data_IF_858953705268
#
_entry.id   IF_858953705268
#
_cell.length_a   1.000
_cell.length_b   1.000
_cell.length_c   1.000
_cell.angle_alpha   90.00
_cell.angle_beta   90.00
_cell.angle_gamma   90.00
#
_symmetry.space_group_name_H-M   'P 1'
#
loop_
_entity.id
_entity.type
_entity.pdbx_description
1 polymer ?
#
# COMPACT_ATOMS: atom_id res chain seq x y z
N UNK A 1 11.01 4.67 -28.95
CA UNK A 1 11.63 4.08 -27.90
C UNK A 1 12.02 5.20 -27.14
N UNK A 2 11.73 5.26 -25.72
CA UNK A 2 11.96 6.31 -24.74
C UNK A 2 13.26 5.93 -23.94
N UNK A 3 14.19 5.72 -23.83
CA UNK A 3 15.22 5.65 -23.35
C UNK A 3 15.26 6.20 -21.46
N UNK A 4 15.03 5.33 -20.70
CA UNK A 4 15.16 5.66 -19.42
C UNK A 4 16.55 6.01 -18.76
N UNK A 5 16.26 7.15 -18.08
CA UNK A 5 18.11 7.90 -17.58
C UNK A 5 18.35 6.75 -16.61
N UNK A 6 19.46 6.69 -16.32
CA UNK A 6 20.33 5.71 -15.51
C UNK A 6 19.92 6.27 -13.63
N UNK A 7 19.58 7.41 -13.67
CA UNK A 7 18.86 8.03 -12.70
C UNK A 7 17.59 7.50 -11.92
N UNK A 8 16.94 7.11 -13.05
CA UNK A 8 15.40 6.61 -12.72
C UNK A 8 14.96 5.19 -13.42
N UNK A 9 16.04 4.57 -13.48
CA UNK A 9 16.41 2.91 -13.84
C UNK A 9 16.29 2.17 -12.57
N UNK A 10 14.85 1.31 -11.78
CA UNK A 10 14.98 0.52 -10.54
C UNK A 10 15.64 -0.76 -11.25
N UNK A 11 17.00 -1.31 -10.74
CA UNK A 11 17.33 -2.33 -11.36
C UNK A 11 16.64 -3.68 -11.52
N UNK A 12 16.14 -3.91 -12.23
CA UNK A 12 14.90 -5.28 -12.06
C UNK A 12 15.09 -6.27 -13.30
N UNK A 13 14.95 -7.46 -13.13
CA UNK A 13 14.59 -8.57 -14.57
C UNK A 13 13.85 -9.36 -13.91
N UNK A 14 12.86 -9.42 -14.85
CA UNK A 14 11.73 -10.58 -14.69
C UNK A 14 11.68 -11.84 -15.92
N UNK A 15 11.99 -13.04 -15.10
CA UNK A 15 11.81 -14.08 -15.70
C UNK A 15 10.19 -14.72 -15.94
N UNK A 16 9.54 -14.47 -17.06
CA UNK A 16 8.36 -14.77 -17.24
C UNK A 16 7.50 -15.90 -17.50
N UNK A 17 8.79 -16.35 -17.68
CA UNK A 17 8.20 -18.30 -17.45
C UNK A 17 8.69 -18.81 -16.45
N UNK A 18 7.43 -19.49 -15.93
CA UNK A 18 7.89 -19.75 -14.32
C UNK A 18 8.54 -21.49 -14.86
N UNK A 19 8.43 -21.94 -15.87
CA UNK A 19 8.90 -23.51 -16.68
C UNK A 19 10.55 -23.07 -16.74
N UNK A 20 11.14 -22.37 -16.80
CA UNK A 20 12.23 -21.75 -17.07
C UNK A 20 13.13 -21.95 -15.43
N UNK A 21 12.74 -21.83 -14.54
CA UNK A 21 12.64 -20.80 -12.99
C UNK A 21 13.03 -22.47 -12.47
N UNK A 22 13.81 -22.44 -11.70
CA UNK A 22 14.18 -23.95 -11.12
C UNK A 22 14.34 -23.70 -9.71
N UNK A 23 13.85 -24.36 -8.18
CA UNK A 23 14.14 -23.65 -7.14
C UNK A 23 14.64 -24.72 -6.44
N UNK A 24 15.91 -24.71 -5.79
CA UNK A 24 16.27 -25.77 -4.96
C UNK A 24 16.73 -24.96 -3.67
N UNK A 25 15.97 -26.16 -2.67
CA UNK A 25 16.37 -25.84 -1.05
C UNK A 25 17.34 -26.03 -0.69
N UNK A 26 18.22 -25.52 -0.61
CA UNK A 26 19.62 -25.62 0.50
C UNK A 26 19.76 -26.28 1.96
N UNK A 27 18.57 -25.65 2.70
CA UNK A 27 18.70 -25.55 4.36
C UNK A 27 17.53 -24.86 4.63
N UNK A 28 17.45 -24.96 5.95
CA UNK A 28 16.19 -24.23 6.74
C UNK A 28 15.88 -23.14 6.47
N UNK A 29 17.00 -22.41 5.82
CA UNK A 29 17.28 -20.60 5.62
C UNK A 29 17.88 -20.17 4.43
N UNK A 30 17.88 -21.15 3.72
CA UNK A 30 18.86 -20.86 2.28
C UNK A 30 18.10 -21.42 1.38
N UNK A 31 17.66 -21.00 -0.03
CA UNK A 31 16.79 -21.99 -1.01
C UNK A 31 18.22 -20.95 -2.24
N UNK A 32 18.12 -22.25 -3.45
CA UNK A 32 18.71 -21.04 -4.40
C UNK A 32 17.66 -21.58 -5.37
N UNK A 33 18.42 -20.70 -6.41
CA UNK A 33 17.05 -20.44 -7.84
C UNK A 33 18.31 -20.54 -9.04
N UNK A 34 17.55 -21.15 -10.08
CA UNK A 34 18.46 -21.18 -11.39
C UNK A 34 17.72 -19.99 -12.20
N UNK A 35 18.08 -19.37 -12.95
CA UNK A 35 17.98 -18.51 -13.69
C UNK A 35 18.19 -18.39 -14.70
N UNK A 36 17.65 -18.49 -16.12
CA UNK A 36 17.89 -18.40 -17.54
C UNK A 36 19.18 -17.32 -17.39
N UNK A 37 20.45 -17.57 -18.09
CA UNK A 37 21.62 -16.64 -18.16
C UNK A 37 22.46 -16.55 -17.00
N UNK A 38 21.48 -16.49 -15.57
CA UNK A 38 22.27 -16.48 -14.51
C UNK A 38 22.53 -17.38 -14.04
N UNK A 39 22.45 -18.83 -13.88
CA UNK A 39 22.73 -19.67 -13.26
C UNK A 39 22.01 -19.91 -11.86
N UNK A 40 22.57 -20.71 -11.02
CA UNK A 40 22.03 -20.39 -9.76
C UNK A 40 22.27 -19.77 -9.08
N UNK A 41 21.03 -18.88 -8.27
CA UNK A 41 21.78 -17.76 -7.44
C UNK A 41 21.06 -18.25 -6.08
N UNK A 42 21.76 -18.03 -4.67
CA UNK A 42 21.60 -18.46 -3.42
C UNK A 42 21.07 -17.34 -2.80
N UNK A 43 19.88 -17.76 -2.29
CA UNK A 43 19.47 -16.96 -1.51
C UNK A 43 18.53 -17.03 0.09
N UNK A 44 18.44 -16.19 0.93
CA UNK A 44 17.37 -16.28 1.90
C UNK A 44 15.75 -16.62 1.82
N UNK A 45 15.60 -18.04 2.38
CA UNK A 45 14.44 -18.06 1.91
C UNK A 45 13.80 -17.90 3.41
N UNK A 46 12.74 -17.01 3.21
CA UNK A 46 11.68 -16.32 4.56
C UNK A 46 10.59 -17.51 4.85
N UNK A 47 10.16 -18.69 3.63
CA UNK A 47 9.10 -19.22 3.73
C UNK A 47 9.36 -20.84 3.25
N UNK A 48 8.88 -21.74 2.95
CA UNK A 48 8.47 -22.38 2.45
C UNK A 48 8.20 -22.93 1.16
N UNK A 49 8.45 -23.19 0.26
CA UNK A 49 8.30 -23.12 -1.01
C UNK A 49 8.23 -24.80 -2.10
N UNK A 50 7.87 -25.33 -1.15
CA UNK A 50 7.53 -26.96 -1.42
C UNK A 50 5.86 -26.77 -2.07
N UNK A 51 6.17 -27.61 -2.76
CA UNK A 51 5.15 -27.95 -3.79
C UNK A 51 3.80 -27.11 -4.35
N UNK A 52 4.65 -25.62 -4.84
CA UNK A 52 4.32 -24.65 -5.20
C UNK A 52 4.34 -24.40 -7.10
N UNK A 53 3.89 -24.24 -7.51
CA UNK A 53 3.83 -24.02 -9.18
C UNK A 53 4.27 -22.54 -9.23
N UNK A 54 5.75 -22.44 -9.89
CA UNK A 54 6.16 -21.30 -10.24
C UNK A 54 5.65 -20.91 -11.63
N UNK A 55 5.36 -20.05 -11.43
CA UNK A 55 5.00 -18.94 -12.67
C UNK A 55 5.66 -17.64 -13.24
N UNK A 56 6.60 -17.25 -12.16
CA UNK A 56 7.80 -16.05 -12.54
C UNK A 56 8.62 -15.91 -11.56
N UNK A 57 9.63 -15.37 -11.81
CA UNK A 57 10.82 -14.56 -11.04
C UNK A 57 10.89 -13.24 -11.31
N UNK A 58 11.16 -12.40 -10.14
CA UNK A 58 12.07 -11.04 -10.47
C UNK A 58 13.05 -10.52 -9.52
N UNK A 59 13.87 -10.33 -10.40
CA UNK A 59 15.21 -9.97 -9.76
C UNK A 59 14.96 -8.47 -9.23
N UNK A 60 15.08 -7.88 -7.77
CA UNK A 60 14.97 -6.41 -8.03
C UNK A 60 16.09 -5.64 -6.67
N UNK A 61 16.83 -5.12 -7.22
CA UNK A 61 17.73 -4.30 -7.19
C UNK A 61 17.39 -3.23 -5.49
N UNK A 62 17.73 -3.29 -4.47
CA UNK A 62 17.20 -2.18 -2.90
C UNK A 62 18.72 -1.83 -2.21
N UNK A 63 18.86 -0.72 -2.27
CA UNK A 63 19.74 -0.14 -1.95
C UNK A 63 21.64 -1.20 -2.23
N UNK A 64 22.06 -1.58 -1.54
CA UNK A 64 22.81 -2.67 -0.98
C UNK A 64 22.08 -4.54 -1.35
N UNK A 65 21.25 -4.30 -1.41
CA UNK A 65 20.84 -5.79 -1.43
C UNK A 65 19.94 -6.59 -2.86
N UNK A 66 19.99 -7.31 -3.04
CA UNK A 66 19.23 -7.98 -4.25
C UNK A 66 18.09 -8.84 -3.54
N UNK A 67 16.85 -8.84 -3.74
CA UNK A 67 15.61 -8.95 -3.32
C UNK A 67 15.06 -10.18 -5.15
N UNK A 68 14.63 -11.56 -4.66
CA UNK A 68 13.90 -12.36 -5.71
C UNK A 68 12.21 -12.34 -5.13
N UNK A 69 11.56 -12.01 -6.12
CA UNK A 69 9.96 -11.90 -6.11
C UNK A 69 9.74 -13.56 -7.13
N UNK A 70 9.49 -14.08 -5.96
CA UNK A 70 8.65 -15.32 -6.98
C UNK A 70 7.26 -15.78 -6.76
N UNK A 71 6.47 -15.57 -8.51
CA UNK A 71 5.13 -15.57 -8.77
C UNK A 71 4.92 -16.88 -8.24
N UNK A 72 4.21 -17.48 -7.35
CA UNK A 72 3.85 -18.83 -7.34
C UNK A 72 1.64 -18.84 -7.45
N UNK A 73 1.64 -20.11 -8.18
CA UNK A 73 0.50 -20.62 -7.78
C UNK A 73 -0.14 -21.64 -6.94
N UNK A 74 -0.86 -21.33 -5.72
CA UNK A 74 -1.02 -21.56 -4.24
C UNK A 74 -2.24 -22.78 -4.50
N UNK A 75 -3.19 -22.59 -5.73
CA UNK A 75 -4.00 -23.64 -5.62
C UNK A 75 -5.57 -23.34 -4.70
N UNK A 76 -5.44 -22.08 -3.86
CA UNK A 76 -6.42 -21.83 -2.89
C UNK A 76 -7.38 -20.79 -3.62
N UNK A 77 -8.42 -21.70 -3.62
CA UNK A 77 -9.94 -20.61 -3.76
C UNK A 77 -10.24 -20.13 -3.14
N UNK A 78 -10.95 -18.88 -3.45
CA UNK A 78 -11.67 -18.22 -2.11
C UNK A 78 -13.21 -18.64 -1.78
N UNK A 79 -12.92 -19.03 -0.29
CA UNK A 79 -14.33 -19.25 0.41
C UNK A 79 -15.62 -18.51 -0.18
N UNK A 80 -16.29 -19.00 -0.25
CA UNK A 80 -17.86 -18.88 -0.21
C UNK A 80 -18.36 -17.87 0.74
N UNK A 81 -18.24 -18.13 1.46
CA UNK A 81 -18.85 -17.55 2.37
C UNK A 81 -17.60 -17.40 3.59
N UNK A 82 -17.64 -16.12 4.63
CA UNK A 82 -16.52 -15.74 5.41
C UNK A 82 -17.17 -16.64 7.25
N UNK A 83 -16.04 -17.08 7.91
CA UNK A 83 -16.99 -17.38 9.27
C UNK A 83 -17.48 -16.89 10.01
N UNK A 84 -17.29 -15.66 10.27
CA UNK A 84 -18.27 -14.43 10.84
C UNK A 84 -19.36 -13.89 10.23
N UNK A 85 -20.11 -14.21 9.41
CA UNK A 85 -21.00 -14.13 8.43
C UNK A 85 -21.68 -12.81 8.51
N UNK A 86 -22.46 -12.55 9.93
CA UNK A 86 -22.99 -11.12 10.24
C UNK A 86 -21.96 -9.68 10.47
N UNK A 87 -21.20 -10.16 10.59
CA UNK A 87 -20.03 -9.22 11.15
C UNK A 87 -19.36 -8.23 9.72
N UNK A 88 -20.19 -6.99 10.00
CA UNK A 88 -19.73 -6.30 8.96
C UNK A 88 -19.13 -4.45 9.95
N UNK A 89 -17.88 -4.00 9.14
CA UNK A 89 -17.24 -2.91 9.62
C UNK A 89 -17.10 -1.70 8.67
N UNK A 90 -17.62 -0.63 9.26
CA UNK A 90 -16.71 0.78 8.19
C UNK A 90 -15.68 0.96 8.63
N UNK A 91 -14.42 1.43 7.85
CA UNK A 91 -13.28 1.84 8.42
C UNK A 91 -13.02 3.39 7.94
N UNK A 92 -13.00 4.30 8.47
CA UNK A 92 -12.30 5.95 8.44
C UNK A 92 -10.73 5.31 8.13
N UNK A 93 -10.41 6.43 7.47
CA UNK A 93 -9.10 5.99 6.92
C UNK A 93 -8.45 7.72 7.15
N UNK A 94 -9.06 8.19 8.21
CA UNK A 94 -8.30 9.60 8.91
C UNK A 94 -7.21 9.48 8.80
N UNK A 95 -6.58 11.05 8.65
CA UNK A 95 -5.06 11.03 9.04
C UNK A 95 -4.08 10.35 10.19
N UNK A 96 -5.30 11.61 11.04
CA UNK A 96 -4.78 11.51 12.71
C UNK A 96 -5.02 10.14 13.60
N UNK A 97 -6.20 9.13 13.15
CA UNK A 97 -5.86 8.01 13.47
C UNK A 97 -5.09 7.19 13.37
N UNK A 98 -5.09 7.12 11.91
CA UNK A 98 -3.82 6.00 10.93
C UNK A 98 -2.58 6.86 11.52
N UNK A 99 -2.38 8.19 11.99
CA UNK A 99 -1.10 8.69 12.05
C UNK A 99 -0.61 8.22 13.88
N UNK A 100 -1.61 8.01 14.39
CA UNK A 100 -1.30 7.77 15.81
C UNK A 100 -0.90 6.14 15.66
N UNK A 101 -1.01 5.03 15.06
CA UNK A 101 -1.30 3.80 15.37
C UNK A 101 0.31 4.39 14.38
N UNK A 102 0.66 4.57 13.56
CA UNK A 102 2.03 4.92 12.25
C UNK A 102 2.91 5.22 13.25
N UNK A 103 2.59 6.19 14.33
CA UNK A 103 3.81 7.08 15.23
C UNK A 103 4.85 5.97 15.77
N UNK A 104 4.12 4.61 16.25
CA UNK A 104 4.87 3.80 16.23
C UNK A 104 5.96 2.66 15.33
N UNK A 105 6.00 3.47 14.18
CA UNK A 105 6.51 3.03 12.64
C UNK A 105 7.98 3.22 12.55
N UNK A 106 7.95 4.83 13.28
CA UNK A 106 8.89 5.32 13.25
C UNK A 106 9.67 5.74 14.67
N UNK A 107 10.37 5.74 15.85
CA UNK A 107 10.16 6.13 16.68
C UNK A 107 11.17 8.01 16.97
N UNK A 108 10.75 9.19 17.31
CA UNK A 108 11.45 10.15 17.67
C UNK A 108 12.97 10.00 17.52
N UNK A 109 13.35 8.92 17.89
CA UNK A 109 14.98 9.53 17.76
C UNK A 109 15.68 8.99 15.87
N UNK A 110 14.84 8.18 15.02
CA UNK A 110 14.69 7.55 13.84
C UNK A 110 14.20 9.30 12.92
N UNK A 111 13.30 9.23 13.34
CA UNK A 111 12.81 10.80 12.47
C UNK A 111 14.19 11.76 12.82
N UNK A 112 14.22 12.15 14.32
CA UNK A 112 15.78 12.97 14.46
C UNK A 112 17.04 12.56 13.59
N UNK A 113 17.18 11.64 12.94
CA UNK A 113 18.10 10.56 12.50
C UNK A 113 17.69 11.02 11.10
N UNK A 114 16.92 10.89 10.89
CA UNK A 114 16.65 11.20 9.09
C UNK A 114 16.66 12.35 8.88
N UNK A 115 16.01 13.46 9.33
CA UNK A 115 16.09 14.69 9.50
C UNK A 115 17.84 15.36 9.56
N UNK A 116 18.03 14.82 10.72
CA UNK A 116 19.90 15.02 10.34
C UNK A 116 20.29 14.41 9.12
N UNK A 117 20.52 13.73 8.53
CA UNK A 117 20.79 12.87 7.43
C UNK A 117 20.69 13.94 6.35
N UNK A 118 19.43 13.94 6.16
CA UNK A 118 18.47 15.31 5.00
C UNK A 118 19.20 16.40 4.93
N UNK A 119 19.44 17.32 6.31
CA UNK A 119 20.42 17.87 6.37
C UNK A 119 21.61 18.11 6.06
N UNK A 120 22.27 17.09 6.43
CA UNK A 120 23.87 16.62 5.63
C UNK A 120 23.61 16.52 4.69
N UNK A 121 22.71 15.93 4.18
CA UNK A 121 23.02 15.62 2.18
C UNK A 121 22.54 16.73 1.41
N UNK A 122 21.96 17.93 1.95
CA UNK A 122 21.82 18.68 1.26
C UNK A 122 22.90 19.73 1.17
N UNK A 123 23.88 19.82 2.29
CA UNK A 123 24.86 20.49 2.35
C UNK A 123 26.36 19.97 1.52
N UNK A 124 26.44 18.39 1.39
CA UNK A 124 27.36 17.68 0.62
C UNK A 124 27.36 18.03 -0.65
N UNK A 125 28.46 18.32 -1.11
CA UNK A 125 29.02 18.83 -2.72
C UNK A 125 28.08 17.05 -3.50
N UNK A 126 27.74 17.89 -4.28
CA UNK A 126 26.82 17.00 -5.73
C UNK A 126 28.44 16.01 -6.11
N UNK A 127 28.21 14.43 -6.10
CA UNK A 127 29.23 13.90 -6.91
C UNK A 127 29.73 13.16 -5.80
N UNK A 128 30.15 13.87 -4.71
CA UNK A 128 31.14 13.04 -3.63
C UNK A 128 31.07 11.99 -2.87
N UNK A 129 31.55 11.01 -2.29
CA UNK A 129 32.00 10.05 -1.53
C UNK A 129 31.13 9.96 -0.70
N UNK A 130 31.38 11.19 0.37
CA UNK A 130 30.11 12.00 1.19
C UNK A 130 29.21 11.85 1.31
N UNK A 131 28.48 12.32 0.07
CA UNK A 131 27.11 12.72 0.06
C UNK A 131 26.99 11.22 -0.91
N UNK A 132 27.42 10.26 -1.16
CA UNK A 132 26.79 8.75 -1.57
C UNK A 132 26.77 8.09 -0.01
N UNK A 133 27.80 8.18 0.49
CA UNK A 133 27.43 7.77 1.88
C UNK A 133 26.46 8.17 2.66
N UNK A 134 26.15 9.10 2.95
CA UNK A 134 24.77 9.91 3.40
C UNK A 134 23.61 9.43 2.98
N UNK A 135 23.69 9.25 1.70
CA UNK A 135 22.40 9.22 0.26
C UNK A 135 22.51 7.60 1.41
N UNK A 136 23.11 6.68 1.29
CA UNK A 136 23.15 5.59 1.40
C UNK A 136 22.26 5.14 2.68
N UNK A 137 22.84 5.85 3.60
CA UNK A 137 22.45 6.12 5.04
C UNK A 137 21.05 6.39 5.34
N UNK A 138 20.86 7.50 4.59
CA UNK A 138 19.28 7.98 4.86
C UNK A 138 18.49 6.71 3.69
N UNK A 139 18.42 6.30 2.78
CA UNK A 139 17.59 5.17 1.67
C UNK A 139 17.65 4.28 2.71
N UNK A 140 19.20 3.26 3.38
CA UNK A 140 18.37 2.44 4.37
C UNK A 140 17.78 2.45 5.59
N UNK A 141 17.52 3.77 6.39
CA UNK A 141 16.25 4.52 7.28
C UNK A 141 14.89 4.49 6.55
N UNK A 142 14.98 5.21 5.34
CA UNK A 142 13.47 4.99 4.70
C UNK A 142 12.81 3.71 4.40
N UNK A 143 14.03 2.93 3.70
CA UNK A 143 13.60 1.60 3.35
C UNK A 143 12.84 0.90 5.07
N UNK A 144 13.75 1.13 6.29
CA UNK A 144 13.42 0.26 7.17
C UNK A 144 11.71 1.08 7.44
N UNK A 145 11.52 2.15 7.57
CA UNK A 145 10.39 3.15 7.88
C UNK A 145 9.02 2.21 6.86
N UNK A 146 9.67 2.12 5.75
CA UNK A 146 8.51 1.55 4.62
C UNK A 146 8.28 0.37 4.65
N UNK A 147 8.89 -0.40 5.41
CA UNK A 147 8.82 -2.02 5.79
C UNK A 147 7.99 -2.04 6.91
N UNK A 148 8.58 -1.47 7.96
CA UNK A 148 7.36 -1.25 9.14
C UNK A 148 5.70 -1.08 8.50
N UNK A 149 5.94 0.34 8.13
CA UNK A 149 4.36 0.29 7.42
C UNK A 149 3.43 -0.69 6.88
N UNK A 150 4.37 -1.22 6.13
CA UNK A 150 4.10 -2.38 4.95
C UNK A 150 3.64 -3.00 6.26
N UNK A 151 4.34 -4.05 6.61
CA UNK A 151 3.68 -4.64 8.19
C UNK A 151 3.00 -4.54 9.16
N UNK A 152 2.50 -3.21 9.29
CA UNK A 152 1.61 -2.44 10.15
C UNK A 152 0.59 -2.83 9.51
N UNK A 153 0.15 -2.05 8.18
CA UNK A 153 -1.13 -2.32 7.24
C UNK A 153 -1.42 -3.48 6.54
N UNK A 154 -0.29 -4.71 6.64
CA UNK A 154 -0.89 -6.02 6.26
C UNK A 154 -1.13 -6.74 7.65
N UNK A 155 -0.83 -7.00 8.72
CA UNK A 155 -1.47 -6.65 9.89
C UNK A 155 -2.99 -6.51 10.49
N UNK A 156 -2.97 -5.24 10.02
CA UNK A 156 -4.01 -4.39 10.16
C UNK A 156 -5.28 -5.25 9.22
N UNK A 157 -4.88 -4.94 8.11
CA UNK A 157 -5.83 -5.88 7.17
C UNK A 157 -6.22 -7.21 7.34
N UNK A 158 -4.71 -8.04 7.94
CA UNK A 158 -5.83 -9.14 8.56
C UNK A 158 -6.40 -9.17 9.38
N UNK A 159 -5.61 -8.64 10.37
CA UNK A 159 -7.09 -8.94 11.49
C UNK A 159 -8.50 -8.22 11.41
N UNK A 160 -8.49 -7.22 10.64
CA UNK A 160 -10.26 -7.30 9.78
C UNK A 160 -10.70 -7.95 9.21
N UNK A 161 -9.73 -8.62 7.95
CA UNK A 161 -10.47 -9.82 7.39
C UNK A 161 -10.64 -10.94 7.88
N UNK A 162 -10.04 -11.05 8.79
CA UNK A 162 -10.22 -12.54 9.77
C UNK A 162 -11.68 -12.15 10.83
N UNK A 163 -12.13 -11.18 11.31
CA UNK A 163 -12.86 -11.08 11.99
C UNK A 163 -14.45 -10.10 11.41
N UNK A 164 -14.44 -9.72 10.42
CA UNK A 164 -15.51 -9.49 9.84
C UNK A 164 -15.68 -10.15 7.92
N UNK A 165 -17.25 -10.37 7.93
CA UNK A 165 -17.50 -11.07 6.60
C UNK A 165 -17.35 -9.90 5.59
N UNK A 166 -17.91 -8.53 5.86
CA UNK A 166 -17.64 -7.13 5.35
C UNK A 166 -16.98 -6.08 5.35
N UNK A 167 -15.87 -5.63 4.63
CA UNK A 167 -15.18 -4.33 5.39
C UNK A 167 -15.32 -3.59 4.18
N UNK A 168 -16.32 -2.22 4.66
CA UNK A 168 -16.29 -0.87 4.01
C UNK A 168 -15.50 0.42 4.54
N UNK A 169 -14.81 0.55 2.95
CA UNK A 169 -13.96 1.49 2.99
C UNK A 169 -14.21 2.70 2.10
N UNK A 170 -13.86 4.00 2.87
CA UNK A 170 -14.47 4.65 1.49
C UNK A 170 -13.09 4.68 0.37
N UNK A 171 -14.12 5.31 -1.42
CA UNK A 171 -12.88 5.27 -2.32
C UNK A 171 -12.22 6.47 -2.38
N UNK A 172 -11.14 6.52 -1.56
CA UNK A 172 -10.17 7.93 -2.11
C UNK A 172 -9.59 7.48 -2.90
N UNK A 173 -9.23 9.20 -3.76
CA UNK A 173 -8.04 9.01 -4.81
C UNK A 173 -6.69 9.37 -4.45
N UNK A 174 -6.03 8.81 -3.66
CA UNK A 174 -4.87 9.57 -2.71
C UNK A 174 -4.00 10.20 -3.90
N UNK A 175 -4.19 9.84 -4.89
CA UNK A 175 -3.33 10.62 -6.17
C UNK A 175 -3.94 12.40 -6.78
N UNK A 176 -5.18 11.98 -6.54
CA UNK A 176 -5.71 13.73 -6.88
C UNK A 176 -5.46 14.36 -5.68
N UNK A 177 -5.28 13.96 -3.96
CA UNK A 177 -5.28 14.28 -3.01
C UNK A 177 -4.25 14.86 -2.47
N UNK A 178 -3.00 14.39 -3.09
CA UNK A 178 -1.56 14.22 -2.92
C UNK A 178 -0.85 14.93 -4.26
N UNK A 179 -1.54 15.95 -4.78
CA UNK A 179 -1.46 16.61 -5.99
C UNK A 179 -0.43 17.78 -5.63
N UNK A 180 0.57 18.47 -5.91
CA UNK A 180 1.24 19.54 -5.94
C UNK A 180 -0.09 20.71 -6.22
N UNK A 181 0.50 21.64 -5.23
CA UNK A 181 -0.12 23.01 -5.85
C UNK A 181 0.28 23.92 -7.06
N UNK A 182 -0.48 24.12 -7.35
CA UNK A 182 -0.40 24.40 -9.16
C UNK A 182 0.13 26.00 -8.57
N UNK A 183 1.43 26.33 -9.80
CA UNK A 183 2.06 27.47 -9.60
C UNK A 183 0.86 28.69 -10.04
N UNK A 184 0.72 29.67 -9.57
CA UNK A 184 0.15 30.95 -9.83
C UNK A 184 0.70 32.07 -10.22
N UNK A 185 0.56 32.74 -11.46
CA UNK A 185 1.47 33.56 -11.44
C UNK A 185 0.92 34.91 -11.43
N UNK A 186 2.19 35.85 -11.29
CA UNK A 186 1.64 36.99 -10.61
C UNK A 186 1.31 37.86 -12.19
N UNK A 187 -0.28 38.58 -11.99
CA UNK A 187 -0.40 39.45 -13.05
C UNK A 187 -0.04 40.40 -12.85
N UNK A 188 0.52 41.19 -12.10
CA UNK A 188 1.59 42.64 -12.47
C UNK A 188 3.06 42.56 -12.54
N UNK A 189 3.50 41.27 -12.71
CA UNK A 189 5.22 40.56 -12.57
C UNK A 189 4.83 39.56 -13.57
N UNK A 190 4.91 39.58 -15.18
CA UNK A 190 5.51 37.92 -16.04
C UNK A 190 6.46 37.50 -15.71
N UNK A 191 6.29 36.40 -15.16
CA UNK A 191 7.24 34.90 -14.69
C UNK A 191 7.55 35.40 -13.34
N UNK A 192 7.35 36.10 -12.72
CA UNK A 192 6.91 35.81 -11.19
C UNK A 192 5.47 35.31 -10.90
N UNK A 193 5.96 33.98 -9.42
CA UNK A 193 5.07 33.61 -8.74
C UNK A 193 4.12 33.79 -7.74
N UNK A 194 2.91 33.78 -6.93
CA UNK A 194 2.33 34.15 -5.70
C UNK A 194 2.16 33.03 -4.96
N UNK A 195 2.63 33.58 -3.92
CA UNK A 195 2.32 32.45 -3.13
C UNK A 195 0.96 31.73 -2.79
N UNK A 196 1.24 30.07 -3.07
CA UNK A 196 0.01 29.60 -3.07
C UNK A 196 -0.41 28.40 -2.26
N UNK A 197 0.34 28.80 -0.88
CA UNK A 197 0.28 27.48 -0.27
C UNK A 197 0.73 26.53 -0.30
N UNK A 198 1.87 25.82 -0.97
CA UNK A 198 2.83 24.91 -1.84
C UNK A 198 3.61 24.35 -0.47
N UNK A 199 3.95 25.29 0.51
CA UNK A 199 4.78 24.11 1.22
C UNK A 199 3.26 23.80 2.45
N UNK A 200 2.39 24.15 2.85
CA UNK A 200 1.37 23.64 3.26
C UNK A 200 0.79 22.10 3.05
N UNK A 201 0.59 22.52 1.63
CA UNK A 201 0.27 21.40 0.97
C UNK A 201 1.12 20.32 0.52
N UNK A 202 2.45 20.59 0.48
CA UNK A 202 3.69 19.42 1.02
C UNK A 202 3.55 18.83 2.24
N UNK A 203 3.16 19.56 2.96
CA UNK A 203 3.43 18.72 4.52
C UNK A 203 2.13 17.73 4.49
N UNK A 204 0.78 17.99 4.16
CA UNK A 204 -0.32 17.58 4.08
C UNK A 204 -0.02 16.41 3.42
N UNK A 205 0.49 16.68 2.03
CA UNK A 205 1.11 15.44 1.06
C UNK A 205 2.16 14.23 1.62
N UNK A 206 2.72 14.69 2.63
CA UNK A 206 3.42 13.63 3.02
C UNK A 206 2.77 12.64 4.15
N UNK A 207 1.82 13.84 5.26
CA UNK A 207 1.17 13.00 5.98
C UNK A 207 -0.11 11.85 6.23
N UNK A 208 -0.73 12.05 3.85
CA UNK A 208 -1.78 11.52 3.50
C UNK A 208 -0.87 9.69 3.29
N UNK A 209 0.80 10.50 2.41
CA UNK A 209 1.12 9.11 1.74
C UNK A 209 1.78 8.67 3.02
N UNK A 210 2.40 8.84 4.50
CA UNK A 210 2.85 8.53 5.40
C UNK A 210 1.62 7.33 6.07
N UNK A 211 0.62 7.64 5.61
CA UNK A 211 -0.77 6.46 6.60
C UNK A 211 -0.51 5.44 5.87
N UNK A 212 -0.62 5.30 4.74
CA UNK A 212 -0.03 3.99 3.77
C UNK A 212 -1.71 3.44 2.85
N UNK A 213 -2.54 4.33 2.94
CA UNK A 213 -4.09 4.22 2.75
C UNK A 213 -3.88 3.05 1.49
N UNK A 214 -3.00 3.19 0.28
CA UNK A 214 -3.14 2.59 -0.47
C UNK A 214 -2.40 1.06 -0.22
N UNK A 215 -1.33 0.97 0.32
CA UNK A 215 -0.92 -0.60 1.27
C UNK A 215 -2.20 -1.13 2.30
N UNK A 216 -2.66 -0.18 2.72
CA UNK A 216 -3.73 -1.12 3.51
C UNK A 216 -4.92 -2.07 2.46
N UNK A 217 -5.25 -0.80 1.19
CA UNK A 217 -6.10 -1.10 0.44
C UNK A 217 -5.81 -2.38 0.01
N UNK A 218 -4.45 -2.64 -0.94
CA UNK A 218 -3.77 -3.76 -1.54
C UNK A 218 -3.93 -5.24 -0.11
N UNK A 219 -3.62 -4.75 0.82
CA UNK A 219 -3.30 -5.83 1.98
C UNK A 219 -4.77 -6.32 2.23
N UNK A 220 -5.35 -5.33 2.41
CA UNK A 220 -6.76 -6.01 2.25
C UNK A 220 -7.62 -7.09 1.23
N UNK A 221 -7.20 -6.70 0.32
CA UNK A 221 -8.13 -7.08 -1.32
C UNK A 221 -7.37 -8.64 -1.28
N UNK A 222 -5.87 -8.63 -0.62
CA UNK A 222 -5.37 -9.74 -1.18
C UNK A 222 -5.61 -10.54 0.11
N UNK A 223 -5.93 -10.20 1.33
CA UNK A 223 -6.09 -11.27 2.80
C UNK A 223 -7.58 -11.78 2.40
N UNK A 224 -8.40 -11.09 1.92
CA UNK A 224 -9.81 -11.19 1.84
C UNK A 224 -10.12 -12.46 0.65
N UNK A 225 -9.45 -12.66 -0.46
CA UNK A 225 -9.17 -13.88 -1.32
C UNK A 225 -9.24 -15.17 -0.43
N UNK A 226 -8.53 -15.07 1.28
CA UNK A 226 -8.29 -16.57 1.91
C UNK A 226 -9.27 -16.50 3.02
N UNK A 227 -10.21 -15.33 3.61
CA UNK A 227 -11.65 -15.43 4.25
C UNK A 227 -12.75 -15.48 4.05
N UNK A 228 -12.42 -14.90 2.58
CA UNK A 228 -14.24 -14.78 1.68
C UNK A 228 -14.66 -13.34 1.95
N UNK A 229 -13.77 -12.61 2.62
CA UNK A 229 -13.80 -11.23 3.24
C UNK A 229 -14.76 -10.54 1.99
N UNK A 230 -15.47 -9.58 2.00
CA UNK A 230 -16.24 -8.70 1.17
C UNK A 230 -15.74 -7.48 1.38
N UNK A 231 -14.90 -6.47 0.40
CA UNK A 231 -14.42 -5.70 0.68
C UNK A 231 -15.40 -4.40 -0.34
N UNK A 232 -15.76 -3.77 0.25
CA UNK A 232 -16.67 -2.75 -0.54
C UNK A 232 -16.43 -0.96 -0.38
N UNK A 233 -16.43 -0.55 -1.30
CA UNK A 233 -16.22 0.89 -1.87
C UNK A 233 -17.01 1.73 -1.92
N UNK A 234 -17.14 2.71 -0.71
CA UNK A 234 -18.30 3.73 -0.89
C UNK A 234 -17.78 5.36 -1.48
N UNK A 235 -18.19 6.06 -1.94
CA UNK A 235 -17.93 7.61 -2.18
C UNK A 235 -17.82 8.33 -0.61
N UNK A 236 -16.64 9.07 -0.71
CA UNK A 236 -16.22 9.72 0.82
C UNK A 236 -16.64 10.87 0.42
N UNK A 237 -17.87 11.48 -0.28
CA UNK A 237 -19.02 12.84 -0.04
C UNK A 237 -19.51 12.74 1.10
N UNK A 238 -19.74 13.53 2.11
CA UNK A 238 -20.43 13.97 3.26
C UNK A 238 -19.94 12.68 4.70
N UNK A 239 -19.49 12.21 4.44
CA UNK A 239 -19.31 10.75 4.91
C UNK A 239 -18.91 11.20 6.99
N UNK A 240 -17.73 12.75 7.03
CA UNK A 240 -17.53 12.99 8.07
C UNK A 240 -18.46 14.12 8.34
N UNK A 241 -19.57 14.51 7.81
CA UNK A 241 -20.82 15.56 8.12
C UNK A 241 -22.20 15.38 8.29
N UNK A 242 -22.27 13.77 7.78
CA UNK A 242 -23.85 13.34 7.99
C UNK A 242 -23.68 12.78 9.45
N UNK A 243 -24.71 13.09 9.80
CA UNK A 243 -24.84 12.35 11.11
C UNK A 243 -25.54 10.78 11.23
N UNK A 244 -24.80 9.84 12.02
CA UNK A 244 -25.04 8.44 12.22
C UNK A 244 -26.74 8.23 12.54
N UNK A 245 -26.94 9.30 13.37
CA UNK A 245 -28.16 9.53 14.37
C UNK A 245 -29.38 9.10 13.26
N UNK A 246 -29.32 10.35 12.89
CA UNK A 246 -30.81 10.91 12.18
C UNK A 246 -30.65 11.50 10.76
N UNK A 247 -29.22 11.06 10.21
CA UNK A 247 -28.94 11.24 8.55
C UNK A 247 -28.64 12.62 7.92
N UNK A 248 -29.00 13.95 9.19
CA UNK A 248 -28.80 14.87 8.30
C UNK A 248 -27.50 15.04 8.04
N UNK A 249 -26.61 16.36 6.99
CA UNK A 249 -25.54 16.70 6.52
C UNK A 249 -25.42 18.36 6.86
N UNK A 250 -24.34 18.34 7.71
CA UNK A 250 -24.12 19.60 8.28
C UNK A 250 -23.10 19.91 8.68
N UNK A 251 -21.79 20.67 8.22
CA UNK A 251 -20.50 20.78 8.25
C UNK A 251 -20.42 21.22 9.42
N UNK A 252 -21.18 21.92 10.58
CA UNK A 252 -21.12 23.17 11.52
C UNK A 252 -21.04 21.87 12.70
N UNK A 253 -21.96 20.53 12.35
CA UNK A 253 -21.97 19.36 13.07
C UNK A 253 -20.41 18.86 13.74
N UNK A 254 -19.75 18.80 13.00
CA UNK A 254 -18.06 18.71 13.01
C UNK A 254 -17.53 19.57 13.86
N UNK A 255 -17.52 19.53 15.48
CA UNK A 255 -16.63 20.57 16.07
C UNK A 255 -15.52 20.55 15.60
N UNK A 256 -14.98 19.32 15.72
CA UNK A 256 -13.30 18.80 15.97
C UNK A 256 -12.84 17.91 15.24
N UNK A 257 -11.89 17.67 15.12
CA UNK A 257 -11.32 15.85 14.42
C UNK A 257 -11.88 14.74 15.38
N UNK A 258 -12.01 15.18 16.82
CA UNK A 258 -12.70 14.68 17.30
C UNK A 258 -13.97 14.57 17.93
N UNK A 259 -15.01 15.34 17.91
CA UNK A 259 -16.07 15.75 18.04
C UNK A 259 -17.10 16.21 17.17
N UNK A 260 -17.99 15.61 17.15
CA UNK A 260 -18.72 15.33 16.45
C UNK A 260 -20.21 15.71 16.87
N UNK A 261 -20.79 16.78 17.22
CA UNK A 261 -22.41 17.05 17.11
C UNK A 261 -23.41 17.50 16.78
N UNK A 262 -24.76 16.46 16.38
CA UNK A 262 -25.12 16.76 15.76
C UNK A 262 -26.09 18.58 15.82
N UNK A 263 -25.86 19.30 14.63
CA UNK A 263 -27.06 20.71 15.38
C UNK A 263 -28.61 19.85 14.91
N UNK A 264 -29.17 19.27 14.41
CA UNK A 264 -30.56 18.87 14.46
C UNK A 264 -30.95 17.98 15.54
N UNK A 265 -30.32 17.13 15.61
CA UNK A 265 -30.57 15.58 16.70
C UNK A 265 -29.62 15.46 17.90
N UNK A 266 -29.03 16.34 18.39
CA UNK A 266 -28.44 16.69 19.33
C UNK A 266 -27.41 15.13 19.59
N UNK A 267 -27.06 14.13 18.72
CA UNK A 267 -26.56 13.34 18.94
C UNK A 267 -24.77 14.01 18.96
N UNK A 268 -24.19 13.03 20.02
CA UNK A 268 -22.71 13.66 19.99
C UNK A 268 -22.18 12.55 20.26
N UNK A 269 -20.77 12.45 19.67
CA UNK A 269 -19.91 11.23 19.91
C UNK A 269 -18.77 11.58 18.80
N UNK A 270 -18.08 10.42 18.67
CA UNK A 270 -16.38 10.79 18.03
C UNK A 270 -16.27 10.72 16.69
N UNK A 271 -16.36 11.65 16.09
CA UNK A 271 -16.31 12.15 15.24
C UNK A 271 -15.39 10.90 13.87
N UNK A 272 -14.41 10.06 14.43
CA UNK A 272 -14.31 8.80 13.41
C UNK A 272 -15.14 7.98 13.41
N UNK A 273 -15.75 7.58 14.69
CA UNK A 273 -16.66 6.58 14.96
C UNK A 273 -17.89 6.88 14.11
N UNK A 274 -18.47 8.01 14.34
CA UNK A 274 -19.38 8.87 13.59
C UNK A 274 -19.21 8.60 11.94
N UNK A 275 -18.52 8.83 11.34
CA UNK A 275 -17.80 8.33 10.33
C UNK A 275 -17.77 7.32 9.83
N UNK A 276 -17.21 6.56 10.75
CA UNK A 276 -17.20 4.93 10.73
C UNK A 276 -18.48 3.72 10.11
N UNK A 277 -19.75 4.70 11.06
CA UNK A 277 -21.27 4.25 10.42
C UNK A 277 -21.24 4.07 9.19
N UNK A 278 -21.49 5.85 8.80
CA UNK A 278 -22.09 6.20 8.05
C UNK A 278 -21.49 5.70 6.43
N UNK A 279 -20.29 5.80 6.78
CA UNK A 279 -19.45 4.41 5.91
C UNK A 279 -19.99 3.02 5.98
N UNK A 280 -20.03 2.63 6.93
CA UNK A 280 -20.70 1.34 7.10
C UNK A 280 -22.15 1.13 6.46
N UNK A 281 -22.89 2.42 7.13
CA UNK A 281 -24.36 2.34 6.34
C UNK A 281 -24.38 2.08 4.94
N UNK A 282 -23.43 2.84 4.26
CA UNK A 282 -23.72 3.65 3.09
C UNK A 282 -22.86 2.24 1.90
N UNK A 283 -22.22 1.30 2.86
CA UNK A 283 -21.71 -0.13 2.35
C UNK A 283 -22.81 -1.19 2.33
N UNK A 284 -23.74 -0.88 3.36
CA UNK A 284 -25.06 -2.09 3.59
C UNK A 284 -26.01 -1.63 2.30
N UNK A 285 -26.17 -0.63 2.36
CA UNK A 285 -27.15 0.02 1.11
C UNK A 285 -26.60 -0.32 -0.47
N UNK A 286 -24.97 0.01 -0.65
CA UNK A 286 -24.76 -0.85 -2.34
C UNK A 286 -24.74 -2.23 -2.27
N UNK A 287 -24.81 -2.91 -0.94
CA UNK A 287 -24.67 -4.63 -1.45
C UNK A 287 -26.58 -4.72 -1.48
N UNK A 288 -27.19 -4.26 -0.73
CA UNK A 288 -28.48 -4.50 -0.58
C UNK A 288 -29.54 -4.08 -2.36
N UNK A 289 -28.90 -3.11 -2.50
CA UNK A 289 -29.37 -2.66 -4.21
C UNK A 289 -28.56 -3.54 -5.26
N UNK A 290 -27.43 -4.41 -4.88
CA UNK A 290 -27.08 -5.60 -5.62
C UNK A 290 -27.60 -6.71 -5.76
N UNK A 291 -28.14 -7.03 -4.61
CA UNK A 291 -28.74 -8.34 -4.39
C UNK A 291 -30.80 -8.39 -5.14
N UNK A 292 -31.22 -7.08 -4.80
CA UNK A 292 -32.28 -6.78 -5.41
C UNK A 292 -32.24 -6.87 -6.99
N UNK A 293 -30.79 -6.31 -7.69
CA UNK A 293 -30.68 -6.16 -8.88
C UNK A 293 -30.78 -7.38 -9.67
N UNK A 294 -30.11 -8.29 -8.80
CA UNK A 294 -29.41 -9.56 -9.53
C UNK A 294 -30.99 -10.64 -9.86
N UNK A 295 -31.03 -10.18 -11.30
CA UNK A 295 -32.53 -11.14 -11.93
C UNK A 295 -32.13 -12.77 -10.54
N UNK A 296 -33.79 -13.41 -10.38
CA UNK A 296 -34.17 -14.45 -9.79
C UNK A 296 -33.90 -15.28 -10.64
N UNK A 297 -32.70 -15.97 -10.41
CA UNK A 297 -32.41 -17.69 -11.20
C UNK A 297 -31.06 -17.49 -12.11
N UNK A 298 -30.37 -16.04 -11.90
CA UNK A 298 -28.76 -16.30 -12.26
C UNK A 298 -28.07 -17.21 -10.81
N UNK A 299 -28.15 -18.66 -11.15
CA UNK A 299 -26.92 -19.54 -10.05
C UNK A 299 -25.93 -18.73 -10.89
N UNK A 300 -24.90 -17.95 -9.54
CA UNK A 300 -23.80 -17.57 -9.84
C UNK A 300 -22.58 -18.34 -10.19
N UNK A 301 -23.12 -18.36 -11.61
CA UNK A 301 -21.59 -19.30 -12.37
C UNK A 301 -20.52 -17.59 -12.30
N UNK A 302 -19.57 -18.45 -10.97
CA UNK A 302 -18.34 -17.46 -10.92
C UNK A 302 -17.86 -18.09 -11.97
N UNK A 303 -17.72 -16.23 -12.99
CA UNK A 303 -16.55 -16.52 -14.14
C UNK A 303 -15.30 -16.16 -13.37
N UNK A 304 -14.78 -17.23 -12.91
CA UNK A 304 -13.38 -17.27 -12.91
C UNK A 304 -13.15 -16.57 -14.26
N UNK A 305 -12.82 -15.48 -14.05
CA UNK A 305 -11.70 -14.72 -15.20
C UNK A 305 -10.72 -15.77 -14.91
N UNK A 306 -10.32 -15.97 -16.71
CA UNK A 306 -8.91 -16.90 -16.90
C UNK A 306 -8.01 -15.79 -16.51
N UNK A 307 -7.07 -16.63 -15.55
CA UNK A 307 -5.79 -16.10 -14.90
C UNK A 307 -4.87 -15.33 -16.06
N UNK A 308 -5.71 -14.28 -17.41
CA UNK A 308 -4.57 -14.02 -18.38
C UNK A 308 -5.21 -12.58 -18.14
N UNK A 309 -3.94 -11.47 -18.01
CA UNK A 309 -3.85 -10.10 -17.87
C UNK A 309 -4.20 -8.96 -16.84
N UNK A 310 -3.47 -9.59 -15.70
CA UNK A 310 -3.81 -8.76 -14.88
C UNK A 310 -2.01 -7.94 -14.41
N UNK A 311 -1.18 -8.25 -15.59
CA UNK A 311 0.28 -7.69 -15.98
C UNK A 311 -0.02 -6.23 -16.00
N UNK A 312 -1.14 -5.53 -16.25
CA UNK A 312 -1.05 -3.82 -16.53
C UNK A 312 -0.98 -3.46 -15.56
N UNK A 313 -1.70 -3.65 -14.05
CA UNK A 313 -1.75 -3.03 -12.75
C UNK A 313 -0.19 -2.65 -12.02
N UNK A 314 0.37 -3.62 -12.50
CA UNK A 314 2.17 -3.63 -11.90
C UNK A 314 2.83 -3.14 -12.15
N UNK A 315 2.73 -2.21 -13.88
CA UNK A 315 4.21 -1.81 -14.55
C UNK A 315 4.08 -0.16 -14.40
N UNK A 316 3.33 0.08 -13.21
CA UNK A 316 3.45 1.94 -12.62
C UNK A 316 4.36 2.17 -11.83
N UNK A 317 6.09 1.96 -11.43
CA UNK A 317 6.24 2.71 -10.74
C UNK A 317 6.48 3.85 -10.94
N UNK A 318 5.42 4.86 -10.92
CA UNK A 318 5.27 6.42 -10.99
C UNK A 318 6.39 6.12 -9.33
N UNK A 319 7.62 7.09 -9.84
CA UNK A 319 8.17 7.34 -9.27
C UNK A 319 8.12 8.78 -7.76
N UNK A 320 8.06 7.68 -7.09
CA UNK A 320 7.68 8.72 -5.56
C UNK A 320 8.68 7.44 -4.74
N UNK A 321 9.64 8.81 -4.05
CA UNK A 321 10.59 8.01 -3.35
C UNK A 321 10.97 6.67 -3.05
N UNK A 322 11.95 5.39 -2.72
CA UNK A 322 11.77 4.27 -2.57
C UNK A 322 10.90 3.92 -2.01
N UNK A 323 9.81 3.60 -1.81
CA UNK A 323 9.13 3.41 -0.72
C UNK A 323 8.78 2.03 -1.52
N UNK A 324 9.05 0.97 -1.09
CA UNK A 324 8.97 -0.41 -1.55
C UNK A 324 7.56 -1.39 -0.72
N UNK A 325 7.07 -1.32 -1.68
CA UNK A 325 5.86 -2.30 -1.38
C UNK A 325 6.70 -3.41 -1.55
N UNK A 326 6.49 -4.04 -0.34
CA UNK A 326 6.37 -5.46 0.35
C UNK A 326 4.44 -5.78 0.53
N UNK A 327 3.93 -6.16 -1.08
CA UNK A 327 3.18 -6.24 -1.43
C UNK A 327 3.26 -8.15 -0.97
N UNK A 328 2.68 -8.40 0.11
CA UNK A 328 2.37 -10.21 0.42
C UNK A 328 1.45 -9.87 -0.59
N UNK A 329 1.19 -9.80 -1.83
CA UNK A 329 0.49 -10.31 -3.22
C UNK A 329 0.85 -11.83 -2.46
N UNK A 330 -0.60 -12.25 -1.91
CA UNK A 330 -0.30 -13.88 -1.82
C UNK A 330 0.63 -15.04 -2.66
N UNK A 331 0.64 -14.56 -4.25
CA UNK A 331 1.15 -15.34 -5.19
C UNK A 331 2.28 -14.73 -5.45
N UNK A 332 3.05 -13.56 -4.31
CA UNK A 332 4.37 -13.45 -4.41
C UNK A 332 5.17 -13.35 -3.36
N UNK A 333 6.33 -14.77 -3.24
CA UNK A 333 6.90 -14.42 -2.04
C UNK A 333 8.08 -13.69 -2.52
N UNK A 334 8.78 -13.28 -1.69
CA UNK A 334 10.16 -12.36 -1.70
C UNK A 334 11.34 -13.12 -0.94
N UNK A 335 12.63 -13.57 -1.34
CA UNK A 335 13.61 -13.79 -0.34
C UNK A 335 15.09 -12.95 -0.69
N UNK A 336 15.96 -12.48 0.14
CA UNK A 336 16.62 -12.22 0.08
C UNK A 336 17.90 -13.27 -0.24
N UNK A 337 18.63 -12.10 -1.69
CA UNK A 337 19.84 -12.80 -2.21
C UNK A 337 20.87 -12.22 -1.42
N UNK A 338 21.79 -12.90 -0.77
CA UNK A 338 22.96 -12.69 -0.25
C UNK A 338 24.20 -13.11 -1.44
N UNK A 339 24.26 -12.04 -1.86
CA UNK A 339 25.70 -12.32 -2.85
C UNK A 339 26.81 -12.21 -2.21
N UNK A 340 27.56 -13.59 -2.10
CA UNK A 340 28.92 -13.23 -2.04
C UNK A 340 29.20 -13.41 -2.92
N UNK A 341 29.74 -12.10 -3.94
CA UNK A 341 30.60 -12.49 -4.92
C UNK A 341 32.05 -13.42 -4.73
N UNK A 342 32.51 -14.60 -5.31
CA UNK A 342 33.65 -15.20 -5.44
C UNK A 342 34.17 -13.72 -6.14
N UNK A 343 35.69 -12.68 -5.21
CA UNK A 343 36.16 -12.47 -6.13
C UNK A 343 37.65 -13.81 -6.25
N UNK A 344 37.98 -14.05 -7.59
CA UNK A 344 38.75 -14.86 -8.17
C UNK A 344 38.75 -15.09 -9.79
N UNK A 345 39.62 -14.58 -10.34
CA UNK A 345 40.06 -15.14 -11.93
C UNK A 345 39.17 -14.45 -13.09
#
# INVERSE_FOLDING_TARGET
MRWRSARRWVSSFRFPQGSQVELRKLNRRKAAVKLPKLGWVKFRASRSLEGETLRSATLTKEGAHWFVSLLVEDGVCTPAGHGAADAAVGVDRGVTSAGDLLDQVFTAAEKRRALGLQRKLSRAAKGSASRNKIRRRYAGLRATEARRRQDFCVKTARGLAQKHAMVVLEKLSTKNMTRRAKPVEDPDSPGRYLSNGAAGKSGLNTAILATGWYRFDKGLTSVSRYTGTQVVKVPAAFTSQRCSGCGQVDPKSRESQAVFRCTSCSWTGHADVNAAKNILAAGLAVTACRESAAPAGAAETSKQEPAGNREELLLQPRLESPGFSRGEDVKRRRACLSCSCPTGI
#
